data_IF_189303528573
#
_entry.id   IF_189303528573
#
_cell.length_a   1.000
_cell.length_b   1.000
_cell.length_c   1.000
_cell.angle_alpha   90.00
_cell.angle_beta   90.00
_cell.angle_gamma   90.00
#
_symmetry.space_group_name_H-M   'P 1'
#
loop_
_entity.id
_entity.type
_entity.pdbx_description
1 polymer ?
#
# COMPACT_ATOMS: atom_id res chain seq x y z
N UNK A 1 2.30 0.05 17.17
CA UNK A 1 3.24 -0.58 16.29
C UNK A 1 3.67 0.82 15.91
N UNK A 2 4.74 0.24 15.93
CA UNK A 2 6.27 1.82 15.04
C UNK A 2 5.51 1.51 13.60
N UNK A 3 5.56 2.68 13.14
CA UNK A 3 5.93 2.79 11.49
C UNK A 3 7.16 2.37 11.00
N UNK A 4 7.31 1.53 10.42
CA UNK A 4 8.98 1.65 9.73
C UNK A 4 9.18 2.17 8.38
N UNK A 5 7.77 2.88 8.09
CA UNK A 5 8.86 3.75 6.89
C UNK A 5 7.81 5.21 6.71
N UNK A 6 8.17 6.11 5.87
CA UNK A 6 6.72 7.25 6.04
C UNK A 6 6.46 6.94 4.58
N UNK A 7 4.93 7.49 4.87
CA UNK A 7 4.38 7.50 3.26
C UNK A 7 4.20 8.74 2.31
N UNK A 8 4.78 9.62 3.01
CA UNK A 8 4.48 10.77 2.40
C UNK A 8 3.06 11.65 2.13
N UNK A 9 3.08 12.30 0.80
CA UNK A 9 1.45 12.36 0.54
C UNK A 9 0.72 11.42 -0.17
N UNK A 10 -0.27 11.06 0.19
CA UNK A 10 -1.40 10.01 -0.05
C UNK A 10 -2.11 10.45 -1.20
N UNK A 11 -1.45 9.35 -2.58
CA UNK A 11 -2.54 9.53 -3.73
C UNK A 11 -3.13 8.13 -3.66
N UNK A 12 -4.10 8.58 -5.34
CA UNK A 12 -5.31 7.39 -5.14
C UNK A 12 -5.59 7.99 -6.59
N UNK A 13 -5.82 6.38 -7.42
CA UNK A 13 -6.41 6.22 -8.82
C UNK A 13 -7.92 6.67 -8.55
N UNK A 14 -8.38 7.66 -9.61
CA UNK A 14 -9.86 7.41 -9.30
C UNK A 14 -10.63 6.56 -9.45
N UNK A 15 -10.30 5.27 -10.12
CA UNK A 15 -11.13 4.10 -9.47
C UNK A 15 -10.66 3.31 -8.41
N UNK A 16 -9.79 3.19 -7.83
CA UNK A 16 -9.55 3.22 -6.20
C UNK A 16 -10.79 4.23 -5.65
N UNK A 17 -10.67 5.44 -5.77
CA UNK A 17 -11.09 6.61 -4.70
C UNK A 17 -12.47 6.09 -5.17
N UNK A 18 -13.22 5.87 -6.34
CA UNK A 18 -14.75 5.76 -6.25
C UNK A 18 -14.91 4.28 -5.69
N UNK A 19 -14.31 3.21 -5.77
CA UNK A 19 -14.60 1.70 -5.12
C UNK A 19 -14.90 2.14 -3.63
N UNK A 20 -13.55 2.56 -2.78
CA UNK A 20 -14.00 3.04 -1.53
C UNK A 20 -14.97 3.76 -1.15
N UNK A 21 -15.25 4.82 -1.56
CA UNK A 21 -16.24 5.21 -1.88
C UNK A 21 -17.82 4.84 -1.66
N UNK A 22 -17.48 4.09 -3.01
CA UNK A 22 -19.16 3.47 -2.97
C UNK A 22 -19.05 2.47 -1.84
N UNK A 23 -18.32 1.57 -1.23
CA UNK A 23 -18.67 0.66 -0.37
C UNK A 23 -18.33 0.91 1.17
N UNK A 24 -17.94 2.92 1.42
CA UNK A 24 -18.07 3.15 2.36
C UNK A 24 -16.85 2.70 3.35
N UNK A 25 -15.84 2.49 2.83
CA UNK A 25 -14.26 1.86 3.57
C UNK A 25 -13.11 3.27 3.64
N UNK A 26 -12.93 3.01 4.78
CA UNK A 26 -11.90 3.85 4.70
C UNK A 26 -10.67 3.43 4.53
N UNK A 27 -9.33 3.81 3.73
CA UNK A 27 -8.12 3.59 3.67
C UNK A 27 -7.26 3.96 4.85
N UNK A 28 -7.87 4.47 5.80
CA UNK A 28 -6.33 4.78 6.64
C UNK A 28 -6.15 3.31 7.37
N UNK A 29 -6.97 2.35 7.95
CA UNK A 29 -6.28 0.82 8.62
C UNK A 29 -5.35 0.25 7.77
N UNK A 30 -5.66 0.62 6.07
CA UNK A 30 -4.86 -0.35 5.34
C UNK A 30 -2.96 0.48 5.19
N UNK A 31 -3.56 1.66 5.25
CA UNK A 31 -2.12 2.22 5.19
C UNK A 31 -1.46 2.33 6.52
N UNK A 32 -2.37 2.17 7.56
CA UNK A 32 -1.44 1.87 8.97
C UNK A 32 -0.88 0.43 8.91
N UNK A 33 -1.10 -0.37 8.02
CA UNK A 33 -0.81 -2.11 8.11
C UNK A 33 0.24 -2.01 7.20
N UNK A 34 0.56 -1.36 6.24
CA UNK A 34 1.49 -0.91 5.07
C UNK A 34 2.72 -0.48 5.92
N UNK A 35 2.66 0.52 6.63
CA UNK A 35 3.71 0.82 7.13
C UNK A 35 3.97 0.64 8.61
N UNK A 36 3.15 -0.42 8.84
CA UNK A 36 4.22 -1.65 10.23
C UNK A 36 4.16 -2.80 9.57
N UNK A 37 4.19 -2.86 8.62
CA UNK A 37 5.33 -4.70 7.97
C UNK A 37 3.91 -5.58 7.66
N UNK A 38 2.34 -4.82 7.66
CA UNK A 38 1.23 -6.38 7.61
C UNK A 38 1.31 -5.70 5.90
N UNK A 39 1.73 -6.44 5.13
CA UNK A 39 1.86 -5.62 3.54
C UNK A 39 0.77 -6.74 2.79
N UNK A 40 -0.27 -7.38 3.51
CA UNK A 40 -1.47 -8.18 2.87
C UNK A 40 -1.18 -9.42 2.24
N UNK A 41 -1.92 -9.39 0.88
CA UNK A 41 -2.09 -10.56 0.01
C UNK A 41 -0.56 -10.77 -0.53
N UNK A 42 0.28 -10.71 -0.29
CA UNK A 42 1.97 -10.35 -0.77
C UNK A 42 2.40 -11.99 -0.22
N UNK A 43 3.18 -12.43 -1.40
CA UNK A 43 3.46 -14.02 -0.95
C UNK A 43 5.09 -14.04 0.21
N UNK A 44 5.28 -14.55 1.41
CA UNK A 44 6.53 -14.58 1.94
C UNK A 44 7.65 -13.78 1.09
N UNK A 45 7.99 -14.32 -0.15
CA UNK A 45 9.00 -13.94 -0.82
C UNK A 45 9.23 -12.03 -0.72
N UNK A 46 8.04 -11.42 -1.01
CA UNK A 46 7.74 -10.37 -1.52
C UNK A 46 7.35 -9.92 -0.73
N UNK A 47 7.19 -10.57 0.71
CA UNK A 47 6.94 -9.40 2.28
C UNK A 47 9.08 -9.39 2.63
N UNK A 48 9.93 -10.34 2.07
CA UNK A 48 11.05 -9.86 2.90
C UNK A 48 11.91 -9.15 1.30
N UNK A 49 11.11 -9.19 0.75
CA UNK A 49 11.84 -7.91 -0.47
C UNK A 49 11.24 -6.46 0.28
N UNK A 50 10.07 -6.92 0.33
CA UNK A 50 9.77 -5.79 1.24
C UNK A 50 10.32 -4.92 2.22
N UNK A 51 10.95 -6.10 3.55
CA UNK A 51 11.61 -5.43 4.64
C UNK A 51 12.68 -5.09 3.97
N UNK A 52 13.46 -5.65 3.11
CA UNK A 52 14.62 -5.26 2.67
C UNK A 52 14.89 -3.87 1.68
N UNK A 53 13.46 -3.31 1.29
CA UNK A 53 13.33 -2.35 0.42
C UNK A 53 13.11 -1.15 1.73
N UNK A 54 12.19 -1.23 2.48
CA UNK A 54 12.58 -0.66 3.91
C UNK A 54 13.70 -0.14 4.12
N UNK A 55 14.81 -1.30 3.86
CA UNK A 55 16.26 -0.56 5.34
C UNK A 55 16.91 0.02 3.74
N UNK A 56 16.78 -0.63 2.84
CA UNK A 56 17.88 0.12 1.61
C UNK A 56 17.06 1.23 0.64
N UNK A 57 15.87 1.39 0.80
CA UNK A 57 15.36 2.65 0.34
C UNK A 57 14.93 2.29 -1.13
N UNK A 58 14.34 0.90 -0.95
CA UNK A 58 13.50 0.82 -2.67
C UNK A 58 12.24 0.73 -2.19
N UNK A 59 11.49 0.50 -3.10
CA UNK A 59 9.96 1.07 -3.37
C UNK A 59 9.35 -0.04 -2.41
N UNK A 60 8.59 0.15 -1.80
CA UNK A 60 7.19 -0.62 -1.21
C UNK A 60 6.16 -1.03 -1.28
N UNK A 61 5.51 -2.44 -1.90
CA UNK A 61 4.27 -2.68 -2.42
C UNK A 61 3.40 -3.45 -1.44
N UNK A 62 2.17 -3.25 -1.23
CA UNK A 62 1.27 -3.93 -0.56
C UNK A 62 0.21 -4.13 -1.30
N UNK A 63 -0.26 -5.15 -1.07
CA UNK A 63 -1.44 -5.82 -1.62
C UNK A 63 -2.58 -6.42 -0.73
N UNK A 64 -3.74 -5.37 -0.75
CA UNK A 64 -4.95 -6.01 -0.14
C UNK A 64 -6.08 -6.12 -0.70
N UNK A 65 -6.90 -6.73 -0.16
CA UNK A 65 -8.50 -7.18 -0.92
C UNK A 65 -9.27 -5.99 -0.05
N UNK A 66 -9.95 -5.42 -0.85
CA UNK A 66 -10.68 -4.77 -0.45
C UNK A 66 -12.00 -4.44 -1.30
N UNK A 67 -13.26 -4.57 -0.44
CA UNK A 67 -14.60 -5.19 -1.03
C UNK A 67 -14.55 -5.90 -2.02
N UNK A 68 -13.79 -6.68 -1.81
CA UNK A 68 -13.49 -8.09 -3.05
C UNK A 68 -12.70 -8.17 -4.04
N UNK A 69 -11.98 -7.04 -4.06
CA UNK A 69 -11.35 -6.07 -5.27
C UNK A 69 -9.82 -6.37 -4.20
N UNK A 70 -8.88 -6.53 -5.60
CA UNK A 70 -7.51 -6.21 -5.07
C UNK A 70 -6.97 -4.92 -5.39
N UNK A 71 -6.44 -4.11 -4.45
CA UNK A 71 -5.85 -2.49 -4.15
C UNK A 71 -4.59 -2.65 -3.69
N UNK A 72 -3.34 -2.45 -4.50
CA UNK A 72 -2.21 -2.02 -4.18
C UNK A 72 -2.08 -1.00 -3.82
N UNK A 73 -0.68 -1.25 -2.94
CA UNK A 73 -0.63 0.55 -1.92
C UNK A 73 0.82 0.25 -2.17
N UNK A 74 1.45 1.23 -3.09
CA UNK A 74 3.10 1.31 -3.36
C UNK A 74 3.50 2.97 -2.69
N UNK A 75 4.36 3.25 -1.87
CA UNK A 75 5.16 3.89 -1.42
C UNK A 75 6.25 4.27 -2.35
N UNK A 76 6.58 5.29 -2.41
CA UNK A 76 7.67 5.13 -3.85
C UNK A 76 9.17 5.54 -3.03
N UNK A 77 10.27 4.90 -3.83
CA UNK A 77 12.16 4.71 -3.08
C UNK A 77 12.31 5.94 -2.26
N UNK A 78 11.79 7.64 -2.87
CA UNK A 78 12.30 8.11 -2.06
C UNK A 78 11.22 8.54 -0.99
N UNK A 79 10.06 7.86 -0.62
CA UNK A 79 9.11 8.01 0.03
C UNK A 79 8.77 9.26 -0.27
N UNK A 80 8.42 9.69 -1.19
CA UNK A 80 7.96 11.35 -1.33
C UNK A 80 6.05 11.00 -1.52
N UNK A 81 5.44 9.85 -1.79
CA UNK A 81 4.71 9.66 -1.90
C UNK A 81 3.77 8.30 -1.85
N UNK A 82 2.92 8.07 -1.45
CA UNK A 82 2.23 6.34 -1.42
C UNK A 82 1.06 6.48 -2.18
N UNK A 83 0.67 5.74 -3.07
CA UNK A 83 -0.52 5.83 -3.79
C UNK A 83 -1.02 4.38 -3.94
N UNK A 84 -2.80 4.77 -3.89
CA UNK A 84 -3.11 3.44 -3.79
C UNK A 84 -3.97 2.96 -5.53
N UNK A 85 -4.02 2.07 -5.82
CA UNK A 85 -4.09 1.88 -7.32
C UNK A 85 -4.62 0.25 -7.53
N UNK A 86 -5.75 -0.47 -8.40
CA UNK A 86 -5.71 -1.44 -9.15
C UNK A 86 -4.73 -1.87 -9.70
N UNK A 87 -4.10 -3.42 -9.46
CA UNK A 87 -3.54 -3.85 -10.44
C UNK A 87 -3.30 -3.25 -12.04
N UNK A 88 -4.35 -3.22 -12.47
CA UNK A 88 -4.29 -3.61 -13.91
C UNK A 88 -4.01 -2.08 -14.43
N UNK A 89 -4.44 -1.19 -13.07
CA UNK A 89 -3.49 0.67 -13.75
C UNK A 89 -2.08 1.20 -13.20
N UNK A 90 -1.59 -0.26 -12.99
CA UNK A 90 0.06 -0.13 -12.80
C UNK A 90 0.57 -0.25 -14.33
#
# INVERSE_FOLDING_TARGET
KRPLFQLGQILSTPGVLEHLDHHGVNAQPFLERHITGDFGDVCADDAKENLFAIEQGFRVLSAYTIAERKVWCITEADRSCTTLLFPEEY
#
